data_IF_213424022549
#
_entry.id   IF_213424022549
#
_cell.length_a   1.000
_cell.length_b   1.000
_cell.length_c   1.000
_cell.angle_alpha   90.00
_cell.angle_beta   90.00
_cell.angle_gamma   90.00
#
_symmetry.space_group_name_H-M   'P 1'
#
loop_
_entity.id
_entity.type
_entity.pdbx_description
1 polymer ?
#
# COMPACT_ATOMS: atom_id res chain seq x y z
N UNK A 1 3.64 -28.39 3.79
CA UNK A 1 3.27 -27.43 4.43
C UNK A 1 2.89 -27.31 5.94
N UNK A 2 4.19 -25.96 6.40
CA UNK A 2 4.24 -25.82 7.44
C UNK A 2 3.20 -25.38 8.54
N UNK A 3 2.29 -24.92 8.38
CA UNK A 3 0.87 -24.41 8.43
C UNK A 3 -0.66 -24.80 8.43
N UNK A 4 -1.47 -25.83 9.15
CA UNK A 4 -2.45 -26.24 9.22
C UNK A 4 -3.24 -25.51 8.31
N UNK A 5 -4.12 -25.89 7.39
CA UNK A 5 -5.25 -25.60 7.08
C UNK A 5 -6.32 -24.67 7.88
N UNK A 6 -6.67 -25.55 9.27
CA UNK A 6 -7.27 -25.39 10.17
C UNK A 6 -7.17 -24.15 11.07
N UNK A 7 -5.52 -24.72 11.53
CA UNK A 7 -5.02 -22.58 11.99
C UNK A 7 -5.21 -21.44 11.59
N UNK A 8 -4.86 -21.60 9.96
CA UNK A 8 -5.50 -20.10 8.88
C UNK A 8 -7.23 -19.88 9.53
N UNK A 9 -8.41 -21.35 9.64
CA UNK A 9 -9.27 -20.69 9.72
C UNK A 9 -9.55 -20.42 11.20
N UNK A 10 -9.21 -20.99 12.70
CA UNK A 10 -9.57 -20.16 13.55
C UNK A 10 -8.73 -19.45 13.53
N UNK A 11 -7.79 -18.71 13.55
CA UNK A 11 -7.22 -17.49 13.39
C UNK A 11 -8.17 -16.47 12.84
N UNK A 12 -8.96 -16.70 11.67
CA UNK A 12 -9.69 -15.82 10.53
C UNK A 12 -10.54 -15.39 11.55
N UNK A 13 -11.81 -16.87 12.41
CA UNK A 13 -12.53 -16.48 12.84
C UNK A 13 -12.34 -15.62 14.71
N UNK A 14 -10.77 -15.82 14.83
CA UNK A 14 -10.39 -15.20 16.00
C UNK A 14 -10.73 -13.03 15.72
N UNK A 15 -10.35 -13.53 14.16
CA UNK A 15 -9.92 -12.19 13.60
C UNK A 15 -11.43 -11.21 13.42
N UNK A 16 -12.19 -12.09 13.12
CA UNK A 16 -13.46 -11.62 13.21
C UNK A 16 -14.23 -10.66 13.76
N UNK A 17 -13.52 -12.32 14.80
CA UNK A 17 -14.80 -11.23 16.41
C UNK A 17 -13.75 -10.09 16.67
N UNK A 18 -12.43 -10.31 17.14
CA UNK A 18 -11.59 -8.97 17.57
C UNK A 18 -11.78 -7.75 16.59
N UNK A 19 -11.93 -7.57 14.94
CA UNK A 19 -11.88 -6.25 14.30
C UNK A 19 -13.22 -6.53 13.17
N UNK A 20 -14.31 -6.63 14.17
CA UNK A 20 -15.72 -7.07 13.32
C UNK A 20 -16.11 -5.62 13.11
N UNK A 21 -15.50 -4.58 13.83
CA UNK A 21 -15.84 -3.14 13.35
C UNK A 21 -15.15 -2.39 12.20
N UNK A 22 -14.03 -2.90 12.14
CA UNK A 22 -13.22 -3.08 10.49
C UNK A 22 -13.54 -3.50 9.71
N UNK A 23 -14.01 -4.74 9.61
CA UNK A 23 -14.55 -5.76 8.62
C UNK A 23 -15.75 -5.29 8.11
N UNK A 24 -16.62 -4.79 8.57
CA UNK A 24 -18.18 -3.58 8.43
C UNK A 24 -18.00 -2.94 7.74
N UNK A 25 -16.50 -2.34 7.49
CA UNK A 25 -16.14 -1.02 6.84
C UNK A 25 -15.80 -1.36 5.57
N UNK A 26 -15.70 -2.88 4.45
CA UNK A 26 -15.57 -3.40 3.67
C UNK A 26 -16.43 -3.22 2.58
N UNK A 27 -17.13 -2.49 3.04
CA UNK A 27 -18.75 -2.21 1.81
C UNK A 27 -18.41 -1.23 1.00
N UNK A 28 -17.59 -1.46 -0.41
CA UNK A 28 -17.25 -0.85 -1.18
C UNK A 28 -16.53 -0.04 -1.48
N UNK A 29 -15.98 0.00 -3.00
CA UNK A 29 -14.75 1.13 -3.91
C UNK A 29 -13.76 1.03 -2.86
N UNK A 30 -13.34 1.54 -1.26
CA UNK A 30 -12.72 1.73 -1.17
C UNK A 30 -11.72 0.46 -0.24
N UNK A 31 -12.80 -0.80 -0.65
CA UNK A 31 -12.42 -2.57 0.20
C UNK A 31 -10.77 -2.57 -0.24
N UNK A 32 -10.13 -2.40 -1.20
CA UNK A 32 -8.82 -2.70 -0.95
C UNK A 32 -7.73 -2.18 -0.15
N UNK A 33 -7.91 -1.32 0.69
CA UNK A 33 -6.78 -0.81 1.57
C UNK A 33 -7.60 -1.36 2.55
N UNK A 34 -8.38 -1.04 2.69
CA UNK A 34 -9.27 -1.89 4.36
C UNK A 34 -9.04 -3.82 4.33
N UNK A 35 -8.94 -4.14 3.05
CA UNK A 35 -8.80 -5.84 3.21
C UNK A 35 -7.31 -5.93 3.07
N UNK A 36 -6.13 -5.55 2.93
CA UNK A 36 -5.02 -5.14 2.85
C UNK A 36 -4.44 -4.97 4.34
N UNK A 37 -4.99 -3.84 5.18
CA UNK A 37 -5.35 -3.85 6.33
C UNK A 37 -5.25 -4.84 7.57
N UNK A 38 -6.60 -5.34 6.90
CA UNK A 38 -6.79 -6.60 8.00
C UNK A 38 -6.06 -7.97 7.42
N UNK A 39 -5.43 -7.96 6.76
CA UNK A 39 -4.30 -9.07 5.53
C UNK A 39 -3.65 -8.78 6.47
N UNK A 40 -2.74 -7.33 7.28
CA UNK A 40 -1.71 -7.04 7.85
C UNK A 40 -1.69 -7.39 9.00
N UNK A 41 -2.85 -7.27 9.62
CA UNK A 41 -3.50 -7.58 11.17
C UNK A 41 -3.41 -9.01 11.76
N UNK A 42 -4.43 -9.28 10.44
CA UNK A 42 -4.24 -11.12 10.42
C UNK A 42 -2.83 -11.65 10.74
N UNK A 43 -1.70 -11.62 9.65
CA UNK A 43 -0.55 -11.90 9.85
C UNK A 43 -0.11 -11.81 10.89
N UNK A 44 0.02 -10.23 12.05
CA UNK A 44 0.38 -9.92 13.07
C UNK A 44 0.28 -10.47 13.75
N UNK A 45 -1.27 -10.90 14.15
CA UNK A 45 -1.99 -11.71 14.74
C UNK A 45 -1.48 -13.46 15.04
N UNK A 46 -1.25 -14.10 14.05
CA UNK A 46 -1.13 -14.86 13.82
C UNK A 46 0.03 -15.35 13.95
N UNK A 47 0.99 -14.52 13.71
CA UNK A 47 2.27 -14.86 13.91
C UNK A 47 2.65 -14.68 15.64
N UNK A 48 2.03 -13.80 16.22
CA UNK A 48 2.23 -14.45 17.82
C UNK A 48 1.15 -15.20 18.20
N UNK A 49 0.46 -15.97 17.72
CA UNK A 49 -0.16 -17.01 18.19
C UNK A 49 0.87 -17.97 17.64
N UNK A 50 1.67 -17.85 16.92
CA UNK A 50 2.53 -18.82 16.59
C UNK A 50 4.00 -19.02 17.87
N UNK A 51 4.77 -17.45 17.74
CA UNK A 51 5.61 -17.45 18.72
C UNK A 51 5.13 -17.19 20.24
N UNK A 52 4.40 -17.88 20.51
CA UNK A 52 3.79 -18.09 21.91
C UNK A 52 3.38 -19.30 22.25
N UNK A 53 3.48 -20.27 20.94
CA UNK A 53 2.94 -21.70 20.97
C UNK A 53 1.22 -22.01 21.05
N UNK A 54 0.52 -20.70 21.08
CA UNK A 54 -1.01 -20.46 21.38
C UNK A 54 -2.00 -20.10 20.06
N UNK A 55 -2.90 -21.28 20.40
CA UNK A 55 -4.23 -20.54 19.24
C UNK A 55 -5.17 -21.77 19.88
N UNK A 56 -6.04 -20.84 20.45
CA UNK A 56 -7.14 -21.77 21.35
C UNK A 56 -7.95 -21.69 20.06
N UNK A 57 -8.91 -22.96 20.00
CA UNK A 57 -9.62 -23.52 19.36
C UNK A 57 -11.00 -22.62 19.72
N UNK A 58 -11.56 -21.99 18.62
CA UNK A 58 -12.82 -20.91 18.24
C UNK A 58 -14.29 -21.90 19.05
N UNK A 59 -14.65 -22.78 18.98
CA UNK A 59 -15.88 -23.34 19.69
C UNK A 59 -15.23 -24.36 20.70
N UNK A 60 -13.96 -24.79 20.95
CA UNK A 60 -14.18 -25.57 21.86
C UNK A 60 -12.82 -24.74 23.40
N UNK A 61 -13.53 -24.63 24.15
CA UNK A 61 -12.71 -24.60 25.56
C UNK A 61 -11.95 -24.79 26.17
N UNK A 62 -10.25 -24.40 26.21
CA UNK A 62 -9.45 -24.49 27.03
C UNK A 62 -8.52 -25.67 25.71
N UNK A 63 -8.97 -25.85 24.58
CA UNK A 63 -8.13 -26.92 23.38
C UNK A 63 -7.39 -25.42 23.10
N UNK A 64 -5.68 -25.97 22.99
CA UNK A 64 -4.74 -25.55 22.27
C UNK A 64 -4.17 -26.09 20.99
N UNK A 65 -4.87 -25.37 19.74
CA UNK A 65 -4.60 -26.21 18.15
C UNK A 65 -2.50 -26.45 18.33
N UNK A 66 -1.98 -25.33 18.62
CA UNK A 66 -0.59 -25.00 18.44
C UNK A 66 0.27 -26.56 19.85
N UNK A 67 -0.71 -26.54 20.57
CA UNK A 67 -0.16 -27.66 21.53
C UNK A 67 0.58 -28.78 21.39
N UNK A 68 0.26 -29.39 20.40
CA UNK A 68 1.14 -30.79 19.69
C UNK A 68 2.55 -30.38 18.57
N UNK A 69 2.37 -29.11 18.49
CA UNK A 69 3.71 -29.08 17.64
C UNK A 69 4.93 -28.42 18.38
N UNK A 70 6.32 -28.63 17.89
CA UNK A 70 7.60 -28.31 18.21
C UNK A 70 7.43 -26.66 18.68
N UNK A 71 7.74 -25.67 19.15
CA UNK A 71 8.19 -24.89 19.67
C UNK A 71 8.96 -24.06 18.22
N UNK A 72 10.16 -24.85 18.06
CA UNK A 72 11.25 -24.48 16.90
C UNK A 72 10.40 -24.95 15.49
N UNK A 73 9.30 -25.45 15.14
CA UNK A 73 9.01 -25.26 13.88
C UNK A 73 7.42 -24.10 13.84
N UNK A 74 6.90 -23.80 15.04
CA UNK A 74 6.02 -22.84 14.77
C UNK A 74 6.88 -21.63 14.78
N UNK A 75 7.79 -21.18 15.39
CA UNK A 75 9.00 -19.94 15.06
C UNK A 75 9.19 -20.03 13.74
N UNK A 76 9.71 -20.92 13.10
CA UNK A 76 10.18 -21.34 11.97
C UNK A 76 8.66 -20.57 10.73
N UNK A 77 7.34 -21.26 11.31
CA UNK A 77 6.41 -20.93 10.18
C UNK A 77 6.20 -19.19 10.78
N UNK A 78 6.02 -18.99 12.10
CA UNK A 78 6.34 -17.29 12.28
C UNK A 78 7.07 -16.54 11.22
N UNK A 79 8.58 -16.54 11.19
CA UNK A 79 9.53 -16.45 10.28
C UNK A 79 9.32 -16.41 8.77
N UNK A 80 9.02 -17.49 8.32
CA UNK A 80 8.37 -17.63 7.03
C UNK A 80 7.02 -17.03 6.81
N UNK A 81 6.39 -16.37 7.43
CA UNK A 81 5.12 -15.56 7.39
C UNK A 81 5.82 -13.85 7.13
N UNK A 82 6.75 -13.69 8.05
CA UNK A 82 7.04 -12.42 8.08
C UNK A 82 7.96 -12.16 7.19
N UNK A 83 8.39 -13.01 6.38
CA UNK A 83 9.13 -12.87 5.21
C UNK A 83 8.41 -12.48 3.88
N UNK A 84 7.35 -13.58 3.91
CA UNK A 84 6.64 -13.35 2.65
C UNK A 84 6.16 -11.93 2.35
N UNK A 85 5.72 -11.19 4.21
CA UNK A 85 4.77 -10.32 3.80
C UNK A 85 5.56 -9.10 3.43
N UNK A 86 6.93 -9.05 4.37
CA UNK A 86 8.03 -8.22 3.72
C UNK A 86 8.28 -8.23 2.42
N UNK A 87 8.40 -9.43 2.01
CA UNK A 87 8.65 -8.95 0.18
C UNK A 87 7.59 -8.09 -0.22
N UNK A 88 6.20 -8.57 0.11
CA UNK A 88 5.43 -7.98 -0.50
C UNK A 88 5.27 -6.39 -0.51
N UNK A 89 5.65 -5.95 0.76
CA UNK A 89 5.77 -4.35 1.50
C UNK A 89 7.12 -3.83 0.41
N UNK A 90 8.29 -4.36 0.86
CA UNK A 90 9.09 -4.00 -0.50
C UNK A 90 8.89 -3.99 -1.57
N UNK A 91 8.28 -4.73 -2.48
CA UNK A 91 7.82 -4.69 -3.56
C UNK A 91 6.99 -3.21 -4.04
N UNK A 92 6.10 -2.72 -2.98
CA UNK A 92 5.32 -1.76 -3.19
C UNK A 92 5.88 -0.55 -3.12
N UNK A 93 7.10 -0.47 -2.05
CA UNK A 93 7.73 0.68 -1.46
C UNK A 93 8.45 0.70 -3.23
N UNK A 94 8.78 -0.17 -3.74
CA UNK A 94 10.00 0.37 -4.85
C UNK A 94 9.10 0.65 -5.95
N UNK A 95 7.91 0.42 -6.18
CA UNK A 95 6.46 0.72 -7.03
C UNK A 95 6.13 2.07 -6.78
N UNK A 96 5.74 2.34 -5.84
CA UNK A 96 5.69 3.79 -5.16
C UNK A 96 6.83 4.54 -5.41
N UNK A 97 8.22 4.19 -5.51
CA UNK A 97 9.54 5.13 -5.56
C UNK A 97 8.89 5.35 -6.90
N UNK A 98 8.82 4.60 -7.72
CA UNK A 98 9.44 4.44 -9.34
C UNK A 98 8.03 5.56 -9.63
N UNK A 99 7.35 4.95 -8.97
CA UNK A 99 5.63 5.92 -9.73
C UNK A 99 5.93 7.34 -9.36
N UNK A 100 6.24 7.62 -8.21
CA UNK A 100 6.71 9.31 -7.60
C UNK A 100 7.93 10.03 -8.71
N UNK A 101 8.35 9.13 -9.20
CA UNK A 101 9.82 9.62 -9.76
C UNK A 101 9.42 10.30 -11.20
N UNK A 102 8.74 9.04 -11.67
CA UNK A 102 7.84 9.21 -12.70
C UNK A 102 7.07 10.52 -13.20
N UNK A 103 5.86 10.86 -12.11
CA UNK A 103 5.16 12.12 -11.88
C UNK A 103 5.72 13.43 -11.69
N UNK A 104 7.12 13.28 -10.53
CA UNK A 104 7.82 14.30 -10.84
C UNK A 104 8.62 14.41 -12.20
N UNK A 105 8.87 13.86 -12.65
CA UNK A 105 9.53 13.85 -13.97
C UNK A 105 8.36 14.11 -15.08
N UNK A 106 7.37 14.18 -14.76
CA UNK A 106 6.27 14.59 -15.72
C UNK A 106 5.48 16.03 -15.30
N UNK A 107 5.71 15.98 -14.15
CA UNK A 107 5.55 17.66 -13.62
C UNK A 107 7.11 18.91 -13.82
N UNK A 108 8.08 18.31 -14.34
CA UNK A 108 9.14 19.05 -14.78
C UNK A 108 9.02 19.37 -15.92
N UNK A 109 8.40 18.35 -17.07
CA UNK A 109 8.14 18.60 -18.23
C UNK A 109 6.87 19.41 -18.71
N UNK A 110 6.05 19.32 -17.95
CA UNK A 110 5.05 20.47 -17.87
C UNK A 110 5.46 21.45 -17.95
N UNK A 111 6.08 21.90 -16.46
CA UNK A 111 6.47 23.11 -15.91
C UNK A 111 7.59 23.95 -17.07
N UNK A 112 8.73 22.98 -17.73
CA UNK A 112 9.97 23.09 -18.40
C UNK A 112 8.33 24.20 -20.19
N UNK A 113 7.42 23.01 -20.31
CA UNK A 113 6.41 23.36 -21.44
C UNK A 113 6.10 24.93 -21.57
N UNK A 114 5.54 24.94 -20.20
CA UNK A 114 4.60 25.88 -19.41
C UNK A 114 5.82 27.69 -19.60
N UNK A 115 7.02 27.19 -19.23
CA UNK A 115 7.79 28.25 -19.57
C UNK A 115 8.04 28.77 -20.76
N UNK A 116 8.29 27.66 -21.84
CA UNK A 116 8.61 27.73 -23.30
C UNK A 116 7.21 28.41 -24.02
N UNK A 117 6.10 28.29 -23.87
CA UNK A 117 4.68 28.79 -24.03
C UNK A 117 4.99 30.10 -23.86
N UNK A 118 4.88 31.05 -22.44
CA UNK A 118 5.01 32.27 -22.20
C UNK A 118 6.19 32.95 -22.80
N UNK A 119 7.48 32.14 -23.42
CA UNK A 119 8.40 32.86 -24.09
C UNK A 119 7.82 32.94 -25.55
N UNK A 120 7.10 32.41 -26.38
CA UNK A 120 6.38 32.50 -27.51
C UNK A 120 5.52 33.37 -27.52
N UNK A 121 4.81 33.69 -26.39
CA UNK A 121 3.98 34.78 -26.11
C UNK A 121 4.23 36.14 -26.04
N UNK A 122 5.64 36.26 -25.35
CA UNK A 122 6.54 37.69 -25.18
C UNK A 122 7.07 37.65 -26.57
N UNK A 123 7.72 37.02 -27.39
CA UNK A 123 8.12 37.22 -28.26
C UNK A 123 7.37 37.58 -29.48
N UNK A 124 5.93 37.29 -29.41
CA UNK A 124 5.06 37.55 -30.23
C UNK A 124 4.62 38.67 -30.06
N UNK A 125 4.67 39.15 -28.56
CA UNK A 125 4.17 40.52 -28.11
C UNK A 125 5.17 41.88 -28.55
N UNK A 126 6.94 41.38 -28.44
CA UNK A 126 7.65 41.77 -29.25
C UNK A 126 7.67 42.35 -30.70
N UNK A 127 7.01 41.72 -31.23
CA UNK A 127 6.90 41.51 -32.48
C UNK A 127 6.25 42.67 -33.11
N UNK A 128 5.05 42.07 -32.38
CA UNK A 128 3.63 42.76 -32.61
C UNK A 128 4.03 44.60 -31.88
N UNK A 129 4.18 44.73 -30.80
CA UNK A 129 5.03 46.08 -30.68
C UNK A 129 5.87 46.64 -31.63
N UNK A 130 7.10 46.01 -32.07
CA UNK A 130 8.07 46.74 -33.36
C UNK A 130 7.28 47.00 -34.62
N UNK A 131 5.99 46.20 -34.93
CA UNK A 131 5.41 46.45 -36.36
C UNK A 131 4.83 47.40 -36.28
N UNK A 132 3.79 47.64 -34.95
CA UNK A 132 3.15 48.31 -34.60
C UNK A 132 3.68 49.97 -34.41
N UNK A 133 5.47 50.10 -33.97
CA UNK A 133 5.97 51.19 -34.09
C UNK A 133 6.17 52.18 -35.44
N UNK A 134 6.41 50.98 -36.16
CA UNK A 134 6.70 51.34 -37.72
C UNK A 134 5.29 52.41 -38.33
N UNK A 135 3.53 51.79 -37.54
CA UNK A 135 2.80 52.37 -38.04
C UNK A 135 2.43 53.40 -37.61
N UNK A 136 2.95 54.03 -36.49
CA UNK A 136 2.90 54.90 -35.36
C UNK A 136 3.53 56.34 -36.90
N UNK A 137 2.89 57.13 -37.41
CA UNK A 137 3.31 58.03 -38.29
C UNK A 137 4.06 59.12 -36.76
N UNK A 138 5.03 59.95 -36.62
CA UNK A 138 5.57 61.55 -36.36
C UNK A 138 4.42 62.52 -36.54
N UNK A 139 3.17 62.30 -36.16
CA UNK A 139 2.66 63.86 -36.22
C UNK A 139 3.09 64.46 -34.73
#
# INVERSE_FOLDING_TARGET
NLIPSYFVKTTVLWMCEIMSDLISKIDGDSSESVARQIGFEWIKFARKQLQQGICPHYFIENVNLLEPYKQELLNEASNTLYEKVNLDQMVQIEFMEIRKQMIEGMCKNVEQFTRQLKVVDLIQALNDYHEMKHLWPLT
#
